data_IF_264840713433
#
_entry.id   IF_264840713433
#
_cell.length_a   1.000
_cell.length_b   1.000
_cell.length_c   1.000
_cell.angle_alpha   90.00
_cell.angle_beta   90.00
_cell.angle_gamma   90.00
#
_symmetry.space_group_name_H-M   'P 1'
#
loop_
_entity.id
_entity.type
_entity.pdbx_description
1 polymer ?
#
# COMPACT_ATOMS: atom_id res chain seq x y z
N UNK A 1 -21.12 92.97 27.64
CA UNK A 1 -21.10 91.72 27.45
C UNK A 1 -19.52 91.65 26.76
N UNK A 2 -18.30 91.39 27.41
CA UNK A 2 -17.21 91.51 27.19
C UNK A 2 -16.56 90.43 27.51
N UNK A 3 -15.81 89.44 25.62
CA UNK A 3 -15.51 88.13 25.35
C UNK A 3 -13.95 88.36 25.94
N UNK A 4 -13.36 88.25 27.02
CA UNK A 4 -12.14 87.71 27.24
C UNK A 4 -11.39 86.40 25.92
N UNK A 5 -10.62 86.76 25.19
CA UNK A 5 -10.15 85.93 24.22
C UNK A 5 -8.87 85.56 24.71
N UNK A 6 -8.24 84.24 25.11
CA UNK A 6 -7.39 83.77 25.70
C UNK A 6 -6.03 83.64 24.58
N UNK A 7 -5.19 84.91 24.08
CA UNK A 7 -4.04 84.46 23.47
C UNK A 7 -3.06 83.33 23.60
N UNK A 8 -3.01 82.02 22.71
CA UNK A 8 -3.16 81.05 22.73
C UNK A 8 -1.25 81.62 22.09
N UNK A 9 -0.31 81.30 23.09
CA UNK A 9 1.09 81.17 22.70
C UNK A 9 1.57 80.28 21.86
N UNK A 10 2.27 81.26 20.23
CA UNK A 10 2.17 80.63 19.05
C UNK A 10 3.36 79.37 19.42
N UNK A 11 4.22 79.92 19.99
CA UNK A 11 5.94 78.73 20.75
C UNK A 11 5.13 77.59 20.93
N UNK A 12 3.98 77.58 21.73
CA UNK A 12 3.00 76.42 23.16
C UNK A 12 2.81 75.61 21.71
N UNK A 13 2.12 76.18 20.47
CA UNK A 13 1.29 75.45 19.68
C UNK A 13 2.20 74.41 19.03
N UNK A 14 3.90 75.57 18.67
CA UNK A 14 4.54 74.53 17.82
C UNK A 14 4.91 73.81 18.22
N UNK A 15 5.47 73.65 19.63
CA UNK A 15 6.25 72.76 20.60
C UNK A 15 5.48 71.72 20.34
N UNK A 16 4.19 71.81 20.63
CA UNK A 16 2.87 70.54 20.76
C UNK A 16 2.95 69.93 19.70
N UNK A 17 2.75 70.76 18.79
CA UNK A 17 2.77 69.89 17.07
C UNK A 17 4.38 69.20 17.07
N UNK A 18 5.60 69.29 17.46
CA UNK A 18 6.74 69.01 17.05
C UNK A 18 6.56 67.70 17.91
N UNK A 19 5.64 67.79 19.17
CA UNK A 19 5.59 66.79 20.06
C UNK A 19 5.33 65.64 19.51
N UNK A 20 3.57 66.08 18.84
CA UNK A 20 2.93 65.00 18.79
C UNK A 20 3.06 64.62 17.05
N UNK A 21 4.51 64.81 16.31
CA UNK A 21 4.90 64.46 15.31
C UNK A 21 6.30 63.35 15.78
N UNK A 22 6.60 63.84 16.80
CA UNK A 22 7.75 62.95 16.71
C UNK A 22 7.11 61.53 17.76
N UNK A 23 5.83 61.66 18.44
CA UNK A 23 5.22 60.55 18.43
C UNK A 23 4.59 59.77 17.61
N UNK A 24 3.69 60.08 16.66
CA UNK A 24 3.85 59.52 15.58
C UNK A 24 4.42 58.41 14.73
N UNK A 25 5.96 58.83 15.14
CA UNK A 25 7.07 58.32 14.28
C UNK A 25 7.60 56.98 15.36
N UNK A 26 7.05 56.60 16.10
CA UNK A 26 7.12 55.65 17.05
C UNK A 26 6.58 54.26 16.98
N UNK A 27 5.73 53.99 15.96
CA UNK A 27 4.47 53.09 15.42
C UNK A 27 6.12 52.20 14.84
N UNK A 28 6.86 52.13 15.11
CA UNK A 28 7.89 50.92 14.87
C UNK A 28 7.87 49.88 14.21
N UNK A 29 8.14 49.96 12.81
CA UNK A 29 8.07 48.39 12.22
C UNK A 29 8.38 47.16 13.03
N UNK A 30 6.88 46.41 13.39
CA UNK A 30 7.07 45.16 13.74
C UNK A 30 6.69 44.23 12.17
N UNK A 31 7.91 44.22 11.85
CA UNK A 31 7.84 43.12 10.43
C UNK A 31 7.71 41.65 11.35
N UNK A 32 6.75 40.92 11.65
CA UNK A 32 6.67 39.67 11.47
C UNK A 32 7.26 39.23 10.66
N UNK A 33 8.04 38.19 10.86
CA UNK A 33 8.99 37.30 10.19
C UNK A 33 7.94 36.43 9.66
N UNK A 34 7.50 35.60 9.05
CA UNK A 34 6.31 35.03 8.73
C UNK A 34 7.31 33.74 7.49
N UNK A 35 7.21 32.68 8.03
CA UNK A 35 7.87 32.01 7.12
C UNK A 35 6.67 31.09 6.65
N UNK A 36 6.50 31.19 5.11
CA UNK A 36 5.51 30.13 4.21
C UNK A 36 6.47 29.02 3.65
N UNK A 37 5.54 28.28 3.36
CA UNK A 37 6.23 27.10 2.37
C UNK A 37 4.69 26.15 1.92
N UNK A 38 5.47 25.05 1.13
CA UNK A 38 4.47 23.87 0.93
C UNK A 38 4.77 22.49 1.33
N UNK A 39 3.90 22.27 1.62
CA UNK A 39 3.82 20.61 1.81
C UNK A 39 3.26 19.43 1.11
N UNK A 40 4.69 18.56 0.77
CA UNK A 40 4.30 17.73 -0.27
C UNK A 40 4.26 16.29 0.75
N UNK A 41 4.12 15.07 -0.28
CA UNK A 41 3.94 13.96 -0.22
C UNK A 41 5.66 13.28 -0.76
N UNK A 42 5.92 12.81 0.43
CA UNK A 42 7.43 12.75 -0.05
C UNK A 42 7.54 11.20 -1.36
N UNK A 43 6.32 10.05 -1.55
CA UNK A 43 6.18 9.43 -2.30
C UNK A 43 5.32 9.75 -3.78
N UNK A 44 4.34 10.42 -3.44
CA UNK A 44 3.87 11.02 -4.51
C UNK A 44 3.69 11.97 -5.10
N UNK A 45 4.83 12.97 -4.50
CA UNK A 45 4.64 14.75 -4.64
C UNK A 45 3.74 15.29 -5.36
N UNK A 46 2.53 14.69 -4.32
CA UNK A 46 1.54 15.90 -4.71
C UNK A 46 1.14 16.83 -3.38
N UNK A 47 0.95 18.08 -3.40
CA UNK A 47 0.62 18.91 -2.25
C UNK A 47 -0.48 18.47 -1.31
N UNK A 48 0.12 18.48 -0.46
CA UNK A 48 -1.18 17.65 1.07
C UNK A 48 -1.79 19.30 1.84
N UNK A 49 -3.22 18.96 1.88
CA UNK A 49 -3.54 20.16 2.69
C UNK A 49 -3.96 19.46 4.05
N UNK A 50 -4.81 20.40 5.07
CA UNK A 50 -4.85 20.14 6.35
C UNK A 50 -4.21 19.92 7.05
N UNK A 51 -2.65 20.39 7.11
CA UNK A 51 -1.55 20.07 8.10
C UNK A 51 -1.05 20.76 8.87
N UNK A 52 -1.10 20.12 10.29
CA UNK A 52 -0.76 20.88 11.51
C UNK A 52 0.69 21.59 11.26
N UNK A 53 0.46 22.66 11.32
CA UNK A 53 2.06 23.16 11.79
C UNK A 53 2.19 23.78 12.87
N UNK A 54 3.24 23.51 13.50
CA UNK A 54 3.16 24.07 14.61
C UNK A 54 4.61 24.36 15.15
N UNK A 55 5.25 25.79 15.96
CA UNK A 55 6.47 25.99 15.78
C UNK A 55 6.45 25.98 17.64
N UNK A 56 7.75 24.98 17.45
CA UNK A 56 7.92 24.43 18.84
C UNK A 56 8.55 25.45 19.94
N UNK A 57 9.06 26.45 19.57
CA UNK A 57 9.78 27.43 20.57
C UNK A 57 8.59 28.52 21.17
N UNK A 58 8.08 29.75 19.72
CA UNK A 58 6.81 30.51 20.45
C UNK A 58 5.64 29.59 20.18
N UNK A 59 5.20 28.51 20.02
CA UNK A 59 4.39 27.74 20.39
C UNK A 59 3.10 28.33 19.08
N UNK A 60 3.17 28.99 18.56
CA UNK A 60 1.95 29.21 17.27
C UNK A 60 2.07 28.21 16.59
N UNK A 61 0.79 27.91 16.05
CA UNK A 61 0.13 26.48 15.72
C UNK A 61 -1.07 27.19 14.16
N UNK A 62 -0.98 26.83 13.48
CA UNK A 62 -2.10 26.72 12.17
C UNK A 62 -2.08 25.81 11.84
N UNK A 63 -3.26 25.55 10.52
CA UNK A 63 -3.60 24.63 8.91
C UNK A 63 -2.86 25.22 8.05
N UNK A 64 -2.15 24.29 6.79
CA UNK A 64 -2.02 25.29 5.94
C UNK A 64 -3.42 25.14 4.76
N UNK A 65 -3.74 25.49 3.95
CA UNK A 65 -4.75 26.10 2.94
C UNK A 65 -5.03 24.42 1.97
N UNK A 66 -6.38 24.70 1.15
CA UNK A 66 -6.40 23.37 0.46
C UNK A 66 -5.19 23.76 -0.61
N UNK A 67 -4.29 24.58 -0.89
CA UNK A 67 -3.61 24.30 -1.98
C UNK A 67 -2.30 24.11 -1.34
N UNK A 68 -1.90 23.56 -0.17
CA UNK A 68 -0.70 22.83 0.44
C UNK A 68 0.19 23.88 1.16
N UNK A 69 -0.28 25.19 0.71
CA UNK A 69 0.16 26.40 1.39
C UNK A 69 -0.04 27.18 2.71
N UNK A 70 1.38 26.92 3.88
CA UNK A 70 1.32 27.23 4.94
C UNK A 70 1.93 28.93 4.88
N UNK A 71 1.51 29.29 6.37
CA UNK A 71 2.25 30.32 6.75
C UNK A 71 2.09 30.77 8.43
N UNK A 72 3.39 30.66 8.67
CA UNK A 72 3.57 30.91 10.16
C UNK A 72 4.28 32.22 10.73
N UNK A 73 4.11 32.52 11.83
CA UNK A 73 5.21 33.28 12.47
C UNK A 73 6.35 32.25 13.22
N UNK A 74 8.04 33.01 12.69
CA UNK A 74 8.53 31.76 13.02
C UNK A 74 10.38 32.51 12.96
N UNK A 75 10.99 32.31 13.54
CA UNK A 75 12.35 32.72 13.69
C UNK A 75 13.15 32.13 12.67
N UNK A 76 14.47 32.47 12.68
CA UNK A 76 15.27 31.73 11.88
C UNK A 76 16.25 30.81 13.68
N UNK A 77 16.10 29.29 13.37
CA UNK A 77 16.63 28.25 14.29
C UNK A 77 15.31 27.77 15.20
N UNK A 78 14.31 28.49 14.66
CA UNK A 78 13.08 27.92 15.31
C UNK A 78 12.59 26.03 15.05
N UNK A 79 11.96 25.36 15.37
CA UNK A 79 12.04 24.13 15.12
C UNK A 79 9.81 23.81 14.66
N UNK A 80 9.95 23.61 13.38
CA UNK A 80 8.53 23.25 13.28
C UNK A 80 8.26 22.16 12.76
N UNK A 81 7.20 21.85 13.64
CA UNK A 81 6.66 20.23 13.09
C UNK A 81 5.36 20.47 12.74
N UNK A 82 5.76 19.49 11.56
CA UNK A 82 4.42 19.18 10.95
C UNK A 82 3.72 17.50 10.90
N UNK A 83 2.21 17.69 11.24
CA UNK A 83 1.26 16.47 11.51
C UNK A 83 0.35 16.72 11.06
N UNK A 84 0.00 15.58 10.47
CA UNK A 84 -1.25 15.30 9.92
C UNK A 84 -1.60 13.77 9.68
N UNK A 85 -2.89 13.32 9.92
CA UNK A 85 -3.33 11.60 9.91
C UNK A 85 -3.02 11.02 8.75
N UNK A 86 -2.33 9.68 9.20
CA UNK A 86 -1.94 9.10 8.17
C UNK A 86 -0.37 9.09 7.48
N UNK A 87 0.38 10.29 7.89
CA UNK A 87 1.83 10.64 8.29
C UNK A 87 2.26 10.19 9.17
N UNK A 88 3.47 10.70 8.91
CA UNK A 88 4.47 10.26 9.79
C UNK A 88 5.22 12.12 9.60
N UNK A 89 4.88 12.39 11.58
CA UNK A 89 5.29 13.65 11.79
C UNK A 89 6.61 14.15 11.30
N UNK A 90 7.02 15.19 10.67
CA UNK A 90 8.67 15.68 10.65
C UNK A 90 8.84 16.89 11.42
N UNK A 91 10.08 17.24 11.49
CA UNK A 91 10.32 18.43 12.32
C UNK A 91 11.53 19.03 11.31
N UNK A 92 11.36 20.43 10.92
CA UNK A 92 12.12 21.16 10.21
C UNK A 92 12.33 22.51 11.21
N UNK A 93 13.71 22.68 11.23
CA UNK A 93 14.70 23.87 11.49
C UNK A 93 14.12 25.24 10.40
N UNK A 94 14.29 26.39 10.57
CA UNK A 94 14.16 27.46 10.19
C UNK A 94 15.30 27.91 9.44
N UNK A 95 16.08 28.11 8.57
CA UNK A 95 17.58 28.63 8.35
C UNK A 95 17.49 30.19 8.35
N UNK A 96 16.47 30.26 7.33
CA UNK A 96 16.27 32.21 7.52
C UNK A 96 14.94 32.39 6.36
N UNK A 97 14.88 33.48 5.44
CA UNK A 97 13.68 34.21 4.86
C UNK A 97 13.46 33.23 3.69
N UNK A 98 13.36 32.09 3.68
CA UNK A 98 12.93 31.66 2.34
C UNK A 98 12.03 30.25 2.01
N UNK A 99 10.75 30.30 1.29
CA UNK A 99 9.64 28.97 1.38
C UNK A 99 10.31 28.08 1.41
N UNK A 100 9.55 27.22 2.62
CA UNK A 100 9.94 25.66 2.98
C UNK A 100 9.44 25.38 1.72
N UNK A 101 9.81 23.70 1.50
CA UNK A 101 9.38 22.55 0.78
C UNK A 101 9.12 21.20 1.67
N UNK A 102 8.41 20.89 2.04
CA UNK A 102 8.66 19.81 3.76
C UNK A 102 7.37 18.50 2.74
N UNK A 103 8.17 17.63 2.91
CA UNK A 103 7.63 16.43 1.98
C UNK A 103 7.80 14.94 3.62
N UNK A 104 6.27 15.38 4.00
CA UNK A 104 6.05 13.82 4.83
C UNK A 104 5.79 12.89 4.32
N UNK A 105 6.00 11.82 4.49
CA UNK A 105 6.19 10.22 4.14
C UNK A 105 4.63 9.89 4.99
N UNK A 106 4.12 8.99 4.36
CA UNK A 106 2.96 8.34 4.72
C UNK A 106 3.30 7.08 5.83
N UNK A 107 2.55 7.01 6.21
CA UNK A 107 2.10 5.67 7.50
C UNK A 107 1.68 4.32 6.72
N UNK A 108 0.92 4.15 6.26
CA UNK A 108 0.25 3.54 4.99
C UNK A 108 1.19 2.98 3.98
N UNK A 109 1.31 1.98 3.98
CA UNK A 109 2.31 0.83 2.38
C UNK A 109 0.87 0.96 1.45
N UNK A 110 0.79 1.92 0.74
CA UNK A 110 0.61 1.60 -0.59
C UNK A 110 0.65 -0.08 -1.10
N UNK A 111 -0.22 -0.74 -1.13
CA UNK A 111 -0.15 -1.83 -2.38
C UNK A 111 -0.37 -1.34 -3.94
N UNK A 112 1.16 -1.80 -4.37
CA UNK A 112 0.25 -1.21 -6.11
C UNK A 112 -0.45 -2.01 -6.89
N UNK A 113 -1.16 -1.53 -7.33
CA UNK A 113 -3.03 -1.95 -8.06
C UNK A 113 -2.48 -2.45 -8.76
N UNK A 114 -2.50 -4.10 -8.78
CA UNK A 114 -2.60 -5.23 -9.77
C UNK A 114 -3.86 -4.85 -10.81
N UNK A 115 -3.48 -4.02 -11.92
CA UNK A 115 -4.68 -4.24 -12.60
C UNK A 115 -5.06 -5.97 -13.04
N UNK A 116 -5.71 -6.56 -12.42
CA UNK A 116 -6.47 -7.63 -13.04
C UNK A 116 -7.21 -7.64 -14.42
N UNK A 117 -6.03 -7.16 -15.37
CA UNK A 117 -6.79 -7.64 -16.94
C UNK A 117 -7.34 -9.13 -16.64
N UNK A 118 -8.33 -9.21 -17.29
CA UNK A 118 -8.91 -10.39 -17.17
C UNK A 118 -8.26 -11.51 -18.05
N UNK A 119 -6.99 -11.37 -18.66
CA UNK A 119 -6.51 -12.73 -18.55
C UNK A 119 -5.86 -13.46 -18.54
N UNK A 120 -7.12 -14.75 -17.33
CA UNK A 120 -6.97 -15.58 -16.55
C UNK A 120 -5.61 -16.57 -17.16
N UNK A 121 -4.38 -16.36 -16.55
CA UNK A 121 -3.24 -16.88 -17.01
C UNK A 121 -3.43 -18.27 -16.84
N UNK A 122 -3.13 -18.63 -17.89
CA UNK A 122 -3.40 -20.27 -17.90
C UNK A 122 -2.55 -21.27 -17.13
N UNK A 123 -2.62 -22.59 -15.99
CA UNK A 123 -2.28 -22.94 -15.79
C UNK A 123 -1.01 -23.01 -15.83
N UNK A 124 -0.20 -23.24 -16.72
CA UNK A 124 0.63 -23.65 -17.36
C UNK A 124 1.89 -22.61 -17.73
N UNK A 125 1.51 -20.95 -17.85
CA UNK A 125 1.87 -20.05 -17.83
C UNK A 125 2.13 -19.36 -16.36
N UNK A 126 1.13 -19.69 -15.56
CA UNK A 126 1.51 -19.45 -14.29
C UNK A 126 2.40 -20.02 -13.75
N UNK A 127 2.84 -21.55 -13.15
CA UNK A 127 3.59 -22.40 -13.54
C UNK A 127 4.98 -22.24 -13.73
N UNK A 128 5.10 -21.64 -15.12
CA UNK A 128 5.98 -21.06 -15.83
C UNK A 128 6.74 -19.79 -15.21
N UNK A 129 6.05 -18.85 -14.85
CA UNK A 129 6.31 -17.34 -14.06
C UNK A 129 6.94 -18.04 -12.86
N UNK A 130 6.00 -18.97 -12.39
CA UNK A 130 6.69 -19.09 -10.73
C UNK A 130 7.97 -19.80 -10.74
N UNK A 131 8.34 -20.66 -11.81
CA UNK A 131 9.58 -21.59 -12.10
C UNK A 131 10.69 -20.38 -12.52
N UNK A 132 10.49 -19.07 -13.03
CA UNK A 132 11.30 -18.18 -12.91
C UNK A 132 11.74 -17.40 -12.01
N UNK A 133 10.78 -17.46 -11.09
CA UNK A 133 11.22 -16.39 -9.88
C UNK A 133 11.78 -17.42 -9.04
N UNK A 134 11.62 -18.45 -9.25
CA UNK A 134 12.24 -18.99 -8.08
C UNK A 134 13.36 -20.00 -9.26
N UNK A 135 14.50 -19.40 -9.76
CA UNK A 135 15.66 -19.39 -10.44
C UNK A 135 16.66 -20.73 -9.83
N UNK A 136 16.53 -20.32 -8.34
CA UNK A 136 17.63 -21.43 -7.50
C UNK A 136 17.29 -22.66 -7.16
N UNK A 137 15.71 -23.26 -7.54
CA UNK A 137 15.51 -24.27 -7.52
C UNK A 137 15.10 -24.98 -8.84
N UNK A 138 14.75 -23.77 -9.98
CA UNK A 138 14.45 -24.30 -11.35
C UNK A 138 15.28 -23.92 -12.48
N UNK A 139 16.14 -22.99 -11.70
CA UNK A 139 17.29 -22.21 -12.90
C UNK A 139 18.38 -23.41 -13.58
N UNK A 140 18.90 -23.15 -14.77
CA UNK A 140 19.73 -24.33 -15.10
C UNK A 140 21.28 -24.64 -14.11
N UNK A 141 21.10 -25.87 -13.60
CA UNK A 141 22.18 -26.22 -12.80
C UNK A 141 23.40 -26.67 -13.98
N UNK A 142 24.39 -25.70 -14.24
CA UNK A 142 25.44 -25.62 -15.36
C UNK A 142 26.71 -26.92 -14.50
N UNK A 143 26.20 -27.17 -13.51
CA UNK A 143 26.92 -27.74 -12.44
C UNK A 143 26.34 -29.18 -12.20
N UNK A 144 24.92 -29.70 -13.25
CA UNK A 144 24.53 -31.17 -12.59
C UNK A 144 25.42 -31.70 -13.70
N UNK A 145 25.63 -31.53 -14.87
CA UNK A 145 26.75 -32.02 -16.13
C UNK A 145 28.12 -31.49 -15.18
N UNK A 146 29.14 -31.10 -14.30
CA UNK A 146 30.29 -31.47 -13.95
C UNK A 146 30.83 -32.48 -14.83
N UNK A 147 31.42 -32.13 -15.78
CA UNK A 147 33.03 -33.20 -16.36
C UNK A 147 33.94 -33.61 -15.09
N UNK A 148 33.83 -34.93 -14.48
CA UNK A 148 35.02 -35.54 -13.46
C UNK A 148 36.21 -34.85 -14.88
N UNK A 149 37.30 -33.96 -14.27
CA UNK A 149 38.83 -34.37 -15.10
C UNK A 149 38.85 -35.64 -15.08
N UNK A 150 38.89 -36.34 -16.04
CA UNK A 150 39.25 -37.56 -16.23
C UNK A 150 37.67 -38.46 -17.22
N UNK A 151 36.62 -37.45 -17.99
CA UNK A 151 36.28 -37.70 -18.85
C UNK A 151 34.96 -39.18 -18.83
N UNK A 152 35.03 -39.28 -17.56
CA UNK A 152 33.67 -40.25 -16.90
C UNK A 152 32.01 -39.07 -16.34
N UNK A 153 31.08 -39.90 -17.19
CA UNK A 153 29.62 -39.44 -16.44
C UNK A 153 29.68 -40.19 -15.22
N UNK A 154 30.38 -38.84 -14.41
CA UNK A 154 29.89 -38.83 -12.64
C UNK A 154 28.49 -37.88 -12.31
N UNK A 155 28.07 -38.41 -11.82
CA UNK A 155 26.81 -37.81 -10.81
C UNK A 155 27.79 -36.88 -9.62
N UNK A 156 27.75 -35.48 -10.08
CA UNK A 156 28.55 -34.90 -9.35
C UNK A 156 28.15 -34.94 -7.72
N UNK A 157 29.28 -34.42 -6.96
CA UNK A 157 29.19 -35.04 -5.86
C UNK A 157 28.43 -34.04 -4.92
N UNK A 158 28.33 -32.72 -5.33
CA UNK A 158 27.64 -31.72 -5.27
C UNK A 158 26.04 -31.94 -5.26
N UNK A 159 25.76 -32.31 -6.36
CA UNK A 159 24.44 -32.38 -6.44
C UNK A 159 23.53 -33.82 -5.73
N UNK A 160 24.70 -34.85 -5.18
CA UNK A 160 24.22 -35.72 -4.22
C UNK A 160 24.35 -34.52 -2.89
N UNK A 161 25.36 -33.99 -2.74
CA UNK A 161 25.13 -33.02 -1.24
C UNK A 161 23.98 -32.36 -1.22
N UNK A 162 23.77 -31.90 -2.22
CA UNK A 162 22.86 -30.64 -2.22
C UNK A 162 21.25 -31.46 -1.70
N UNK A 163 21.20 -32.54 -2.86
CA UNK A 163 19.45 -33.29 -2.73
C UNK A 163 19.77 -34.22 -1.14
N UNK A 164 20.76 -34.37 -0.24
CA UNK A 164 20.50 -34.43 1.31
C UNK A 164 20.73 -33.59 2.06
N UNK A 165 21.31 -32.68 1.91
CA UNK A 165 21.51 -31.26 2.37
C UNK A 165 19.95 -30.87 3.27
N UNK A 166 19.96 -30.23 4.36
CA UNK A 166 18.84 -29.42 4.77
C UNK A 166 18.24 -27.85 3.94
N UNK A 167 18.91 -27.65 2.85
CA UNK A 167 19.11 -26.72 1.73
C UNK A 167 18.11 -27.68 0.49
N UNK A 168 18.42 -28.81 0.11
CA UNK A 168 17.84 -29.44 -0.85
C UNK A 168 16.20 -30.05 -0.09
N UNK A 169 16.50 -30.36 0.69
CA UNK A 169 14.62 -30.98 1.07
C UNK A 169 13.87 -29.73 1.79
N UNK A 170 14.31 -28.10 2.33
CA UNK A 170 13.75 -27.47 1.62
C UNK A 170 13.22 -27.47 0.30
N UNK A 171 14.16 -27.00 -0.73
CA UNK A 171 14.07 -26.90 -2.16
C UNK A 171 12.95 -27.91 -2.85
N UNK A 172 12.88 -29.17 -2.19
CA UNK A 172 12.13 -30.35 -2.79
C UNK A 172 10.68 -30.45 -1.83
N UNK A 173 10.86 -30.06 -0.89
CA UNK A 173 9.57 -29.36 -0.06
C UNK A 173 9.18 -28.33 -0.40
N UNK A 174 9.21 -26.97 -1.26
CA UNK A 174 9.42 -26.13 -1.82
C UNK A 174 8.82 -26.66 -3.01
N UNK A 175 9.00 -27.37 -4.18
CA UNK A 175 9.03 -27.84 -5.49
C UNK A 175 7.40 -28.88 -4.97
N UNK A 176 7.33 -29.76 -4.27
CA UNK A 176 6.21 -30.33 -3.68
C UNK A 176 4.92 -28.99 -3.82
N UNK A 177 5.48 -28.40 -2.87
CA UNK A 177 4.13 -27.02 -2.86
C UNK A 177 3.80 -26.65 -4.27
N UNK A 178 4.81 -25.83 -5.06
CA UNK A 178 4.67 -25.81 -6.02
C UNK A 178 3.94 -26.19 -7.12
N UNK A 179 3.74 -27.84 -6.84
CA UNK A 179 3.57 -28.66 -8.17
C UNK A 179 1.80 -29.15 -7.49
N UNK A 180 1.23 -28.68 -6.35
CA UNK A 180 0.21 -28.56 -5.51
C UNK A 180 -0.87 -27.64 -6.00
N UNK A 181 -0.09 -26.54 -5.87
CA UNK A 181 -0.35 -25.38 -5.94
C UNK A 181 -0.53 -24.84 -7.68
N UNK A 182 -0.03 -26.33 -8.80
CA UNK A 182 -0.35 -26.06 -10.00
C UNK A 182 -1.38 -26.78 -10.51
N UNK A 183 -1.49 -28.10 -9.19
CA UNK A 183 -2.52 -28.95 -9.70
C UNK A 183 -3.95 -28.16 -9.12
N UNK A 184 -4.09 -27.47 -8.22
CA UNK A 184 -5.38 -26.77 -7.53
C UNK A 184 -5.38 -25.34 -8.83
N UNK A 185 -4.65 -25.07 -9.31
CA UNK A 185 -4.74 -24.10 -10.57
C UNK A 185 -5.53 -25.09 -11.61
N UNK A 186 -4.66 -25.35 -12.12
CA UNK A 186 -5.49 -26.81 -13.04
C UNK A 186 -7.25 -27.26 -12.62
N UNK A 187 -7.09 -27.49 -11.68
CA UNK A 187 -8.82 -28.01 -11.14
C UNK A 187 -9.75 -26.41 -11.45
N UNK A 188 -8.77 -25.58 -11.01
CA UNK A 188 -9.75 -24.15 -10.75
C UNK A 188 -9.92 -23.22 -12.03
N UNK A 189 -8.77 -23.56 -12.56
CA UNK A 189 -8.97 -23.10 -14.37
C UNK A 189 -10.39 -23.86 -14.76
N UNK A 190 -10.77 -25.02 -15.01
CA UNK A 190 -11.44 -26.00 -15.53
C UNK A 190 -12.60 -25.79 -14.87
N UNK A 191 -12.71 -25.33 -13.62
CA UNK A 191 -14.18 -25.54 -12.38
C UNK A 191 -13.96 -24.52 -11.97
N UNK A 192 -14.43 -23.73 -13.12
CA UNK A 192 -14.72 -22.12 -12.58
C UNK A 192 -15.53 -22.08 -11.77
N UNK A 193 -16.28 -20.96 -11.60
CA UNK A 193 -17.54 -20.14 -10.98
C UNK A 193 -18.62 -20.03 -12.34
N UNK A 194 -17.83 -19.56 -13.80
CA UNK A 194 -18.70 -19.40 -14.76
C UNK A 194 -19.20 -20.04 -15.18
N UNK A 195 -18.07 -21.34 -15.69
CA UNK A 195 -18.67 -22.37 -16.24
C UNK A 195 -19.70 -23.29 -15.32
N UNK A 196 -19.23 -23.54 -13.97
CA UNK A 196 -20.23 -24.17 -13.18
C UNK A 196 -21.36 -23.98 -12.85
N UNK A 197 -21.67 -22.18 -12.98
CA UNK A 197 -22.88 -21.30 -13.07
C UNK A 197 -23.53 -21.71 -14.41
N UNK A 198 -23.32 -21.60 -15.50
CA UNK A 198 -23.69 -21.73 -16.78
C UNK A 198 -23.94 -23.42 -16.88
N UNK A 199 -23.75 -24.20 -16.29
CA UNK A 199 -24.05 -25.81 -16.39
C UNK A 199 -25.29 -26.05 -15.70
N UNK A 200 -25.45 -25.10 -14.46
CA UNK A 200 -26.29 -25.95 -13.49
C UNK A 200 -27.44 -25.22 -13.35
N UNK A 201 -26.88 -23.49 -13.56
CA UNK A 201 -28.08 -22.52 -13.06
C UNK A 201 -27.55 -21.64 -11.59
N UNK A 202 -26.90 -22.22 -10.59
CA UNK A 202 -26.42 -21.99 -9.43
C UNK A 202 -26.01 -20.44 -9.17
N UNK A 203 -26.43 -19.63 -8.74
CA UNK A 203 -25.64 -18.38 -8.47
C UNK A 203 -25.26 -18.06 -6.87
N UNK A 204 -24.26 -17.05 -6.79
CA UNK A 204 -23.97 -16.61 -5.39
C UNK A 204 -23.58 -17.72 -4.03
N UNK A 205 -24.45 -18.18 -3.29
CA UNK A 205 -24.21 -19.41 -2.05
C UNK A 205 -24.29 -20.37 -2.52
N UNK A 206 -24.87 -20.35 -3.38
CA UNK A 206 -25.56 -22.14 -3.56
C UNK A 206 -24.52 -22.32 -4.62
N UNK A 207 -23.96 -21.69 -5.60
CA UNK A 207 -23.16 -21.85 -6.76
C UNK A 207 -21.62 -22.15 -5.63
N UNK A 208 -21.48 -21.34 -4.40
CA UNK A 208 -20.06 -21.42 -3.51
C UNK A 208 -20.37 -22.55 -3.14
N UNK A 209 -21.35 -23.12 -2.34
CA UNK A 209 -21.28 -24.11 -1.99
C UNK A 209 -21.53 -25.43 -2.54
N UNK A 210 -22.31 -25.45 -3.61
CA UNK A 210 -21.79 -26.49 -4.40
C UNK A 210 -20.32 -27.13 -5.28
N UNK A 211 -20.04 -25.73 -5.55
CA UNK A 211 -18.31 -25.81 -5.79
C UNK A 211 -17.48 -26.79 -4.99
N UNK A 212 -17.81 -25.84 -3.47
CA UNK A 212 -16.94 -26.76 -2.22
C UNK A 212 -17.15 -28.50 -1.65
N UNK A 213 -18.58 -28.43 -2.31
CA UNK A 213 -18.76 -29.16 -1.91
C UNK A 213 -18.75 -30.57 -2.78
N UNK A 214 -18.74 -30.58 -4.04
CA UNK A 214 -18.42 -31.21 -5.22
C UNK A 214 -17.11 -30.98 -5.99
N UNK A 215 -16.07 -30.42 -5.64
CA UNK A 215 -15.05 -30.04 -6.61
C UNK A 215 -14.46 -31.22 -6.90
N UNK A 216 -14.37 -31.18 -8.09
CA UNK A 216 -13.52 -33.29 -8.75
C UNK A 216 -11.91 -32.49 -8.21
N UNK A 217 -11.22 -33.92 -8.39
CA UNK A 217 -9.74 -34.28 -8.00
C UNK A 217 -9.05 -34.13 -9.37
N UNK A 218 -7.75 -33.10 -9.22
CA UNK A 218 -6.60 -33.15 -10.39
C UNK A 218 -7.11 -34.63 -11.69
N UNK A 219 -6.77 -35.57 -11.57
CA UNK A 219 -6.60 -36.71 -12.22
C UNK A 219 -8.13 -36.41 -13.08
N UNK A 220 -9.16 -36.43 -12.51
CA UNK A 220 -10.59 -36.40 -13.09
C UNK A 220 -10.21 -35.53 -14.32
N UNK A 221 -9.86 -34.06 -13.75
CA UNK A 221 -10.14 -32.82 -14.61
C UNK A 221 -9.22 -32.68 -15.32
N UNK A 222 -7.99 -33.58 -15.55
CA UNK A 222 -7.06 -33.67 -16.76
C UNK A 222 -7.33 -35.01 -17.44
N UNK A 223 -7.76 -35.65 -17.47
CA UNK A 223 -8.43 -36.90 -18.22
C UNK A 223 -9.89 -36.97 -18.91
N UNK A 224 -10.66 -36.43 -18.34
CA UNK A 224 -12.37 -36.51 -18.22
C UNK A 224 -12.15 -35.62 -19.58
N UNK A 225 -12.78 -36.28 -20.47
CA UNK A 225 -13.32 -35.55 -21.96
C UNK A 225 -14.56 -34.39 -21.34
N UNK A 226 -15.02 -33.08 -22.18
CA UNK A 226 -15.87 -32.40 -21.95
C UNK A 226 -17.20 -32.80 -21.80
N UNK A 227 -17.52 -33.99 -22.51
CA UNK A 227 -18.74 -34.43 -21.75
C UNK A 227 -19.14 -35.39 -20.96
N UNK A 228 -18.13 -35.96 -20.46
CA UNK A 228 -17.78 -36.82 -19.14
C UNK A 228 -17.52 -35.80 -17.99
N UNK A 229 -16.82 -34.48 -18.01
CA UNK A 229 -16.99 -33.22 -16.90
C UNK A 229 -17.90 -32.66 -16.78
N UNK A 230 -19.11 -32.18 -18.05
CA UNK A 230 -20.29 -31.96 -17.90
C UNK A 230 -21.33 -32.98 -17.42
N UNK A 231 -21.02 -33.82 -17.79
CA UNK A 231 -21.95 -35.06 -17.05
C UNK A 231 -21.51 -35.39 -15.54
N UNK A 232 -20.63 -35.67 -14.67
CA UNK A 232 -19.96 -34.99 -13.52
C UNK A 232 -20.80 -33.89 -13.04
N UNK A 233 -20.59 -32.57 -13.35
CA UNK A 233 -21.24 -31.81 -12.85
C UNK A 233 -22.75 -32.09 -12.89
N UNK A 234 -23.67 -31.86 -13.66
CA UNK A 234 -24.73 -32.03 -13.83
C UNK A 234 -25.46 -33.56 -12.56
N UNK A 235 -24.50 -34.73 -12.74
CA UNK A 235 -24.92 -35.81 -11.63
C UNK A 235 -25.03 -35.21 -10.61
N UNK A 236 -23.67 -34.67 -10.27
CA UNK A 236 -23.44 -34.01 -8.80
C UNK A 236 -24.51 -32.96 -8.24
N UNK A 237 -24.93 -32.18 -9.42
CA UNK A 237 -25.86 -31.24 -8.97
C UNK A 237 -27.53 -32.05 -8.79
N UNK A 238 -27.41 -32.98 -9.61
CA UNK A 238 -28.91 -33.40 -8.99
C UNK A 238 -28.70 -34.15 -7.64
N UNK A 239 -27.65 -34.63 -7.33
CA UNK A 239 -27.16 -34.88 -6.15
C UNK A 239 -27.45 -33.86 -4.30
N UNK A 240 -26.82 -32.55 -5.22
CA UNK A 240 -26.87 -31.47 -4.43
C UNK A 240 -28.46 -30.98 -4.13
N UNK A 241 -29.20 -30.76 -4.94
CA UNK A 241 -30.86 -30.70 -5.22
C UNK A 241 -31.22 -31.38 -4.23
N UNK A 242 -30.81 -32.78 -4.37
CA UNK A 242 -31.67 -33.96 -3.08
C UNK A 242 -31.14 -33.77 -1.60
N UNK A 243 -29.98 -33.71 -1.52
CA UNK A 243 -29.49 -33.33 -0.04
C UNK A 243 -28.44 -31.93 -0.05
N UNK A 244 -29.37 -30.83 0.04
CA UNK A 244 -28.16 -29.56 -0.02
C UNK A 244 -27.54 -29.46 1.47
N UNK A 245 -27.87 -30.25 2.36
CA UNK A 245 -26.95 -30.71 3.59
C UNK A 245 -26.23 -31.58 3.50
N UNK A 246 -26.00 -32.13 2.49
CA UNK A 246 -25.22 -33.13 2.39
C UNK A 246 -23.54 -32.23 2.45
N UNK A 247 -22.75 -33.04 3.64
CA UNK A 247 -21.26 -32.95 3.87
C UNK A 247 -21.26 -31.71 4.55
N UNK A 248 -21.97 -30.83 4.97
CA UNK A 248 -22.00 -29.94 6.06
C UNK A 248 -21.27 -30.06 7.12
N UNK A 249 -20.55 -29.07 7.53
CA UNK A 249 -19.62 -29.27 8.71
C UNK A 249 -20.58 -29.55 10.09
N UNK A 250 -20.14 -29.82 11.27
CA UNK A 250 -21.23 -29.96 11.97
C UNK A 250 -21.03 -28.30 12.67
N UNK A 251 -21.88 -28.11 13.16
CA UNK A 251 -22.25 -26.98 13.90
C UNK A 251 -20.88 -27.33 15.32
N UNK A 252 -20.38 -26.21 15.72
CA UNK A 252 -19.15 -25.96 16.59
C UNK A 252 -19.66 -26.37 18.16
N UNK A 253 -19.88 -27.32 18.59
CA UNK A 253 -20.42 -27.01 20.22
C UNK A 253 -20.10 -25.88 20.81
N UNK A 254 -21.09 -25.32 21.28
CA UNK A 254 -20.90 -24.28 22.32
C UNK A 254 -20.26 -24.81 23.62
N UNK A 255 -18.99 -24.54 23.98
CA UNK A 255 -18.22 -25.29 25.50
C UNK A 255 -19.27 -24.44 26.31
N UNK A 256 -20.41 -24.95 27.11
CA UNK A 256 -20.54 -24.30 28.38
C UNK A 256 -20.16 -23.71 29.24
#
# INVERSE_FOLDING_TARGET
>A
MIRHVQKVSFSAVMKLWLFLLFCSTSVALAQDKTVDGIVFDKETKERIAQVNVRNLVSKASGYNNLKGEFKINAGKGDALIFTKDGFFSDTITVQGNRTLAVYLKRTGIQLKQVDITENMLTPEKRLAATKRDYTKIYGNNDGFLALSPGGGVGLGLDALYNAFSKSGRNAEHLKGIIESDYRENVIDYRFNRTQVSFITGLTDQQLTDFMFKYRPGYYFVTTATEYEFIRYIRTNYKRYLRNPKAYSLRPLDLVK
#
